data_IF_203046263210
#
_entry.id   IF_203046263210
#
_cell.length_a   1.000
_cell.length_b   1.000
_cell.length_c   1.000
_cell.angle_alpha   90.00
_cell.angle_beta   90.00
_cell.angle_gamma   90.00
#
_symmetry.space_group_name_H-M   'P 1'
#
loop_
_entity.id
_entity.type
_entity.pdbx_description
1 polymer ?
#
# COMPACT_ATOMS: atom_id res chain seq x y z
N UNK A 1 -8.07 9.58 -24.79
CA UNK A 1 -7.24 10.29 -23.29
C UNK A 1 -6.86 9.44 -21.91
N UNK A 2 -6.21 9.52 -21.54
CA UNK A 2 -5.70 8.28 -20.87
C UNK A 2 -6.27 9.00 -19.22
N UNK A 3 -6.67 7.64 -18.44
CA UNK A 3 -7.06 8.25 -17.14
C UNK A 3 -6.28 7.80 -16.15
N UNK A 4 -5.99 9.37 -15.10
CA UNK A 4 -5.72 9.08 -14.23
C UNK A 4 -6.14 8.10 -12.70
N UNK A 5 -5.13 6.83 -12.91
CA UNK A 5 -5.92 5.65 -11.68
C UNK A 5 -5.65 6.17 -10.05
N UNK A 6 -4.43 6.88 -10.52
CA UNK A 6 -3.80 6.83 -8.94
C UNK A 6 -4.72 7.70 -7.88
N UNK A 7 -4.69 7.31 -7.23
CA UNK A 7 -5.94 7.50 -5.71
C UNK A 7 -4.73 8.64 -4.88
N UNK A 8 -5.46 9.76 -4.89
CA UNK A 8 -4.93 10.37 -3.86
C UNK A 8 -4.44 10.27 -2.51
N UNK A 9 -3.70 10.55 -1.98
CA UNK A 9 -3.33 10.32 -0.46
C UNK A 9 -2.99 8.78 -0.29
N UNK A 10 -2.99 8.35 -0.95
CA UNK A 10 -2.89 6.83 -1.39
C UNK A 10 -0.94 6.49 -0.55
N UNK A 11 -0.15 7.06 -0.54
CA UNK A 11 1.03 7.17 -0.33
C UNK A 11 1.27 7.53 0.67
N UNK A 12 0.49 8.41 1.36
CA UNK A 12 0.71 9.25 2.97
C UNK A 12 -0.25 7.44 3.63
N UNK A 13 -1.34 7.08 3.06
CA UNK A 13 -1.88 6.22 3.88
C UNK A 13 -0.94 4.77 3.57
N UNK A 14 -0.65 4.82 2.60
CA UNK A 14 0.40 3.27 3.03
C UNK A 14 1.76 3.68 3.83
N UNK A 15 2.64 5.34 3.93
CA UNK A 15 3.37 4.74 4.80
C UNK A 15 2.81 5.05 6.24
N UNK A 16 1.56 5.77 6.70
CA UNK A 16 1.39 5.53 7.69
C UNK A 16 0.89 4.25 8.11
N UNK A 17 0.10 3.15 7.14
CA UNK A 17 -0.04 1.99 7.39
C UNK A 17 1.37 1.26 8.15
N UNK A 18 2.43 1.31 7.06
CA UNK A 18 3.86 0.82 7.67
C UNK A 18 3.91 1.13 8.67
N UNK A 19 4.21 2.53 9.11
CA UNK A 19 4.47 2.73 10.65
C UNK A 19 3.59 2.49 11.87
N UNK A 20 2.11 2.29 11.41
CA UNK A 20 1.09 1.67 12.47
C UNK A 20 1.46 0.14 12.84
N UNK A 21 1.94 -0.82 11.40
CA UNK A 21 2.09 -1.72 11.84
C UNK A 21 3.44 -2.20 12.54
N UNK A 22 4.23 -1.45 13.00
CA UNK A 22 5.34 -1.85 14.05
C UNK A 22 6.15 -2.49 13.18
N UNK A 23 6.32 -2.80 11.82
CA UNK A 23 6.80 -3.90 10.98
C UNK A 23 7.64 -2.76 9.94
N UNK A 24 8.94 -2.77 9.51
CA UNK A 24 9.90 -2.26 8.53
C UNK A 24 9.52 -2.59 7.19
N UNK A 25 9.55 -1.85 6.16
CA UNK A 25 8.93 -1.85 5.06
C UNK A 25 9.52 -3.21 4.57
N UNK A 26 10.72 -3.16 4.38
CA UNK A 26 11.85 -4.75 4.29
C UNK A 26 10.67 -5.95 4.73
N UNK A 27 10.63 -5.74 6.14
CA UNK A 27 9.81 -6.81 6.46
C UNK A 27 8.31 -7.17 6.40
N UNK A 28 7.87 -6.17 5.80
CA UNK A 28 6.08 -6.84 5.42
C UNK A 28 6.49 -6.88 3.98
N UNK A 29 7.89 -6.58 2.88
CA UNK A 29 7.91 -6.77 1.85
C UNK A 29 8.43 -8.49 1.79
N UNK A 30 9.02 -8.60 2.57
CA UNK A 30 9.49 -9.84 2.98
C UNK A 30 8.06 -11.33 3.28
N UNK A 31 7.73 -10.99 4.29
CA UNK A 31 6.34 -11.85 4.74
C UNK A 31 5.74 -11.80 3.45
N UNK A 32 5.15 -10.72 2.58
CA UNK A 32 3.83 -10.37 1.66
C UNK A 32 4.45 -11.05 0.21
N UNK A 33 5.61 -11.29 0.56
CA UNK A 33 6.10 -11.79 -0.86
C UNK A 33 6.48 -10.93 -2.42
N UNK A 34 6.98 -9.65 -1.90
CA UNK A 34 6.88 -9.08 -2.80
C UNK A 34 8.41 -7.83 -2.47
N UNK A 35 8.81 -7.51 -3.78
CA UNK A 35 9.64 -6.42 -3.57
C UNK A 35 9.65 -5.50 -2.52
N UNK A 36 10.82 -5.04 -1.95
CA UNK A 36 10.24 -3.55 -0.69
C UNK A 36 10.06 -2.31 -1.69
N UNK A 37 10.72 -2.12 -2.73
CA UNK A 37 10.58 -1.44 -4.11
C UNK A 37 8.91 -1.17 -4.18
N UNK A 38 8.13 -1.54 -4.02
CA UNK A 38 6.53 -1.89 -3.98
C UNK A 38 5.90 -1.04 -3.15
N UNK A 39 6.75 -1.18 -2.16
CA UNK A 39 6.16 0.18 -0.55
C UNK A 39 6.90 1.25 -0.95
N UNK A 40 7.93 2.12 -1.57
CA UNK A 40 8.44 2.91 -2.40
C UNK A 40 8.00 3.24 -3.42
N UNK A 41 6.57 3.42 -3.73
CA UNK A 41 6.59 3.79 -5.22
C UNK A 41 6.53 5.08 -5.63
N UNK A 42 6.40 5.37 -6.75
CA UNK A 42 6.85 6.47 -7.66
C UNK A 42 5.69 7.48 -7.58
N UNK A 43 5.77 8.43 -7.65
CA UNK A 43 4.99 9.58 -7.57
C UNK A 43 3.55 8.69 -8.95
N UNK A 44 2.65 8.62 -8.37
CA UNK A 44 1.26 8.82 -8.79
C UNK A 44 1.26 7.18 -9.18
N UNK A 45 1.62 6.37 -8.54
CA UNK A 45 1.87 5.14 -8.85
C UNK A 45 1.51 4.14 -8.08
N UNK A 46 0.17 3.11 -8.37
CA UNK A 46 -0.53 2.41 -7.61
C UNK A 46 0.12 1.22 -7.67
N UNK A 47 -0.01 0.51 -6.83
CA UNK A 47 0.36 -1.08 -6.19
C UNK A 47 -0.57 -1.72 -7.13
N UNK A 48 -0.40 -3.27 -7.60
CA UNK A 48 -1.32 -3.62 -7.97
C UNK A 48 -2.35 -4.72 -7.23
N UNK A 49 -3.54 -5.02 -7.55
CA UNK A 49 -4.73 -5.05 -6.86
C UNK A 49 -4.01 -6.16 -5.09
N UNK A 50 -3.10 -7.17 -6.34
CA UNK A 50 -3.06 -8.33 -5.66
C UNK A 50 -1.88 -8.05 -4.28
N UNK A 51 -0.79 -6.70 -4.80
CA UNK A 51 -0.17 -6.41 -3.52
C UNK A 51 -0.32 -5.89 -2.71
N UNK A 52 -1.50 -4.93 -2.91
CA UNK A 52 -2.49 -4.14 -1.91
C UNK A 52 -2.89 -5.54 -0.95
N UNK A 53 -3.62 -6.89 -1.44
CA UNK A 53 -4.03 -7.57 -0.73
C UNK A 53 -3.33 -8.43 0.16
N UNK A 54 -2.09 -8.47 -0.29
CA UNK A 54 -0.76 -8.99 0.37
C UNK A 54 -0.49 -8.23 1.91
N UNK A 55 -0.35 -7.10 1.30
CA UNK A 55 0.32 -6.00 2.35
C UNK A 55 -1.11 -5.64 3.64
N UNK A 56 -2.26 -5.70 3.18
CA UNK A 56 -3.07 -5.40 3.99
C UNK A 56 -3.52 -6.51 4.74
N UNK A 57 -2.67 -7.85 4.43
CA UNK A 57 -3.12 -9.30 5.15
C UNK A 57 -1.49 -9.27 5.86
N UNK A 58 -0.82 -8.80 5.88
CA UNK A 58 0.39 -8.79 6.48
C UNK A 58 0.52 -7.85 7.99
N UNK A 59 -0.33 -6.30 7.41
CA UNK A 59 -0.59 -5.63 8.09
C UNK A 59 -1.47 -5.30 8.99
N UNK A 60 -2.73 -6.27 8.68
CA UNK A 60 -3.96 -5.86 8.62
C UNK A 60 -4.66 -4.83 8.89
N UNK A 61 -4.16 -3.88 7.88
CA UNK A 61 -4.82 -2.43 7.06
C UNK A 61 -6.16 -2.61 6.90
N UNK A 62 -7.16 -1.78 6.99
CA UNK A 62 -8.20 -2.22 6.13
C UNK A 62 -7.74 -1.53 5.10
N UNK A 63 -8.15 -2.67 3.70
CA UNK A 63 -8.16 -1.99 2.09
C UNK A 63 -8.84 -0.63 2.12
N UNK A 64 -10.46 -1.11 2.42
CA UNK A 64 -11.33 0.16 1.88
C UNK A 64 -10.24 1.26 2.93
N UNK A 65 -9.81 1.82 3.77
CA UNK A 65 -9.22 2.99 4.15
C UNK A 65 -7.79 3.47 3.30
N UNK A 66 -7.26 1.67 3.40
CA UNK A 66 -5.86 2.10 2.17
C UNK A 66 -5.89 2.62 0.82
N UNK A 67 -7.36 2.57 0.31
CA UNK A 67 -7.80 3.38 -1.24
C UNK A 67 -8.57 4.19 -1.01
N UNK A 68 -8.80 4.99 0.18
CA UNK A 68 -9.67 5.79 0.00
C UNK A 68 -11.24 5.73 0.29
N UNK A 69 -11.58 4.45 0.27
CA UNK A 69 -13.20 4.41 0.19
C UNK A 69 -13.71 4.71 1.44
N UNK A 70 -14.84 5.25 1.39
CA UNK A 70 -15.29 5.73 2.86
C UNK A 70 -16.56 4.73 3.30
N UNK A 71 -17.15 5.01 4.27
CA UNK A 71 -18.20 3.88 5.12
C UNK A 71 -19.34 4.89 5.22
#
# INVERSE_FOLDING_TARGET
MRQNTYIQGFHERLDKACHDSGLSKSEIARRAGFDRKSLHPKEHVMMTSAYIAKFCAVTGTDANWLLGVRR
#
